data_IF_444485556821
#
_entry.id   IF_444485556821
#
_cell.length_a   1.000
_cell.length_b   1.000
_cell.length_c   1.000
_cell.angle_alpha   90.00
_cell.angle_beta   90.00
_cell.angle_gamma   90.00
#
_symmetry.space_group_name_H-M   'P 1'
#
loop_
_entity.id
_entity.type
_entity.pdbx_description
1 polymer ?
#
# COMPACT_ATOMS: atom_id res chain seq x y z
N UNK A 1 15.94 -0.25 11.06
CA UNK A 1 16.59 -1.05 9.72
C UNK A 1 15.20 -2.29 10.08
N UNK A 2 14.88 -2.90 10.52
CA UNK A 2 14.21 -4.18 11.19
C UNK A 2 12.57 -3.45 10.83
N UNK A 3 12.02 -2.68 11.27
CA UNK A 3 10.48 -2.38 11.48
C UNK A 3 10.34 -2.60 9.92
N UNK A 4 10.77 -1.88 8.79
CA UNK A 4 10.67 -1.93 7.29
C UNK A 4 10.70 -3.24 7.13
N UNK A 5 11.41 -4.41 7.32
CA UNK A 5 11.58 -5.66 6.89
C UNK A 5 10.29 -6.25 7.46
N UNK A 6 9.81 -6.31 8.44
CA UNK A 6 8.47 -6.89 9.12
C UNK A 6 7.82 -6.21 8.20
N UNK A 7 7.35 -5.65 7.85
CA UNK A 7 5.83 -4.64 7.16
C UNK A 7 6.47 -5.59 5.78
N UNK A 8 7.30 -5.16 4.99
CA UNK A 8 7.36 -5.79 3.63
C UNK A 8 7.42 -7.25 3.51
N UNK A 9 7.90 -8.19 4.61
CA UNK A 9 7.63 -9.60 4.23
C UNK A 9 6.19 -10.11 4.86
N UNK A 10 5.32 -9.14 5.72
CA UNK A 10 3.77 -9.54 5.51
C UNK A 10 3.35 -9.22 4.55
N UNK A 11 3.86 -8.15 3.18
CA UNK A 11 3.30 -7.35 2.22
C UNK A 11 3.84 -8.39 1.78
N UNK A 12 4.49 -9.56 1.61
CA UNK A 12 4.54 -10.32 0.62
C UNK A 12 4.11 -11.39 1.02
N UNK A 13 3.68 -11.96 2.26
CA UNK A 13 2.91 -12.97 2.89
C UNK A 13 1.41 -12.59 2.00
N UNK A 14 0.89 -11.74 1.91
CA UNK A 14 -0.38 -11.46 1.50
C UNK A 14 -0.95 -12.44 0.12
N UNK A 15 -2.00 -12.66 0.12
CA UNK A 15 -2.63 -13.91 -0.83
C UNK A 15 -4.28 -13.78 -1.36
N UNK A 16 -4.44 -13.92 -2.17
CA UNK A 16 -5.76 -13.80 -2.89
C UNK A 16 -6.88 -14.92 -3.15
N UNK A 17 -6.02 -15.88 -2.25
CA UNK A 17 -7.27 -17.20 -1.88
C UNK A 17 -8.00 -16.35 -0.92
N UNK A 18 -9.74 -16.81 -1.42
CA UNK A 18 -10.60 -16.15 -1.11
C UNK A 18 -11.38 -15.91 0.08
N UNK A 19 -10.43 -16.50 1.34
CA UNK A 19 -10.89 -16.67 2.48
C UNK A 19 -9.69 -15.45 3.48
N UNK A 20 -8.76 -14.99 2.20
CA UNK A 20 -7.22 -14.40 2.50
C UNK A 20 -7.63 -12.83 1.97
N UNK A 21 -8.30 -12.63 0.64
CA UNK A 21 -8.61 -11.51 -0.10
C UNK A 21 -10.30 -11.08 0.16
N UNK A 22 -10.33 -10.45 0.97
CA UNK A 22 -11.92 -9.89 0.87
C UNK A 22 -12.54 -8.75 0.21
N UNK A 23 -13.11 -8.82 -0.72
CA UNK A 23 -13.42 -7.04 -0.81
C UNK A 23 -15.17 -7.09 -0.44
N UNK A 24 -15.10 -5.61 0.30
CA UNK A 24 -16.64 -5.28 1.09
C UNK A 24 -16.89 -4.15 -0.03
N UNK A 25 -18.00 -3.67 -0.01
CA UNK A 25 -18.65 -2.30 -0.56
C UNK A 25 -17.37 -1.24 -0.22
N UNK A 26 -17.07 -1.08 1.07
CA UNK A 26 -16.64 0.01 1.91
C UNK A 26 -14.75 -0.35 2.03
N UNK A 27 -14.41 -1.28 2.02
CA UNK A 27 -13.57 -1.92 2.54
C UNK A 27 -12.84 -3.16 1.65
N UNK A 28 -11.10 -2.91 1.86
CA UNK A 28 -10.37 -4.43 1.46
C UNK A 28 -9.84 -5.01 2.96
N UNK A 29 -10.02 -6.15 2.80
CA UNK A 29 -9.25 -7.17 3.90
C UNK A 29 -8.73 -8.03 3.46
N UNK A 30 -7.12 -7.47 3.41
CA UNK A 30 -5.66 -9.12 3.60
C UNK A 30 -5.57 -9.53 4.80
N UNK A 31 -5.09 -10.68 4.64
CA UNK A 31 -4.63 -11.46 5.37
C UNK A 31 -3.61 -12.13 4.79
N UNK A 32 -2.21 -12.22 5.38
CA UNK A 32 -1.48 -13.00 5.63
C UNK A 32 -1.36 -14.61 5.44
N UNK A 33 -0.75 -15.47 4.00
CA UNK A 33 -1.08 -16.73 4.13
C UNK A 33 -0.78 -17.48 5.90
N UNK A 34 -1.28 -18.45 5.63
CA UNK A 34 -1.77 -18.56 7.23
C UNK A 34 0.38 -19.61 7.69
N UNK A 35 0.73 -20.01 6.22
CA UNK A 35 1.47 -20.25 6.09
C UNK A 35 3.36 -19.89 6.62
N UNK A 36 2.76 -18.25 6.36
CA UNK A 36 4.16 -17.03 6.37
C UNK A 36 4.29 -17.23 8.29
N UNK A 37 5.39 -17.68 8.81
CA UNK A 37 6.12 -17.38 9.82
C UNK A 37 6.86 -16.02 10.11
N UNK A 38 6.47 -15.75 10.81
CA UNK A 38 6.71 -13.89 11.12
C UNK A 38 8.20 -13.92 12.00
N UNK A 39 8.92 -13.28 11.73
CA UNK A 39 10.35 -13.52 12.47
C UNK A 39 10.24 -13.48 14.12
N UNK A 40 9.46 -12.45 14.62
CA UNK A 40 8.65 -12.78 15.60
C UNK A 40 7.78 -13.19 16.00
N UNK A 41 7.95 -14.58 16.41
CA UNK A 41 6.56 -15.30 16.34
C UNK A 41 5.30 -15.85 17.27
N UNK A 42 4.70 -14.59 17.41
CA UNK A 42 3.75 -13.86 18.44
C UNK A 42 2.71 -14.39 17.54
N UNK A 43 1.42 -14.69 17.82
CA UNK A 43 0.19 -15.13 17.66
C UNK A 43 -0.31 -14.03 17.24
N UNK A 44 -0.35 -12.71 18.04
CA UNK A 44 -0.87 -11.50 17.23
C UNK A 44 -0.34 -11.13 15.97
N UNK A 45 1.18 -11.54 15.53
CA UNK A 45 1.98 -11.03 14.29
C UNK A 45 1.52 -12.18 13.10
N UNK A 46 0.54 -12.97 13.80
CA UNK A 46 0.45 -14.03 12.40
C UNK A 46 -1.04 -13.84 11.59
N UNK A 47 -1.65 -13.20 12.25
CA UNK A 47 -3.27 -13.14 12.32
C UNK A 47 -3.50 -11.28 12.11
N UNK A 48 -2.57 -10.92 12.25
CA UNK A 48 -3.15 -9.67 11.74
C UNK A 48 -3.24 -9.02 10.15
N UNK A 49 -4.95 -8.56 10.49
CA UNK A 49 -5.37 -8.56 9.57
C UNK A 49 -5.13 -7.37 8.61
N UNK A 50 -5.08 -6.64 7.65
CA UNK A 50 -4.65 -5.41 6.76
C UNK A 50 -6.02 -4.81 6.25
N UNK A 51 -6.22 -3.73 7.15
CA UNK A 51 -7.82 -3.59 6.57
C UNK A 51 -7.51 -2.16 5.87
N UNK A 52 -8.21 -2.06 4.42
CA UNK A 52 -7.72 -0.74 3.37
C UNK A 52 -9.22 -0.01 3.63
N UNK A 53 -9.55 0.94 3.96
CA UNK A 53 -10.99 1.50 3.43
C UNK A 53 -11.04 2.13 2.08
N UNK A 54 -12.39 2.56 1.91
CA UNK A 54 -12.29 2.89 0.18
C UNK A 54 -12.16 4.57 1.10
N UNK A 55 -11.30 5.09 -0.02
CA UNK A 55 -10.56 6.51 0.39
C UNK A 55 -11.89 7.55 -0.51
N UNK A 56 -12.27 7.11 -1.74
CA UNK A 56 -13.86 8.08 -2.37
C UNK A 56 -14.57 6.86 -3.13
N UNK A 57 -15.56 6.49 -2.21
CA UNK A 57 -16.25 5.11 -3.25
C UNK A 57 -17.59 6.02 -4.05
N UNK A 58 -17.24 7.41 -3.92
CA UNK A 58 -18.52 8.12 -4.88
C UNK A 58 -18.06 9.93 -5.07
N UNK A 59 -17.15 10.04 -5.93
CA UNK A 59 -17.10 11.26 -6.33
C UNK A 59 -18.37 12.39 -6.72
N UNK A 60 -18.15 13.23 -6.04
CA UNK A 60 -19.10 14.38 -6.24
C UNK A 60 -18.78 15.59 -6.60
N UNK A 61 -17.52 15.94 -6.39
CA UNK A 61 -16.48 16.65 -6.97
C UNK A 61 -15.16 16.27 -8.03
N UNK A 62 -14.60 17.88 -8.82
CA UNK A 62 -13.78 17.80 -9.20
C UNK A 62 -12.17 17.16 -8.32
N UNK A 63 -12.43 17.22 -7.28
CA UNK A 63 -11.09 16.48 -6.12
C UNK A 63 -11.45 15.46 -5.82
N UNK A 64 -11.89 14.97 -5.69
CA UNK A 64 -12.85 13.59 -5.54
C UNK A 64 -12.55 12.87 -6.65
N UNK A 65 -12.64 13.26 -8.06
CA UNK A 65 -12.23 12.39 -8.80
C UNK A 65 -11.01 11.98 -8.77
N UNK A 66 -9.82 12.92 -8.41
CA UNK A 66 -8.56 12.68 -8.56
C UNK A 66 -8.40 11.84 -7.56
N UNK A 67 -8.88 12.12 -6.60
CA UNK A 67 -9.12 11.03 -5.30
C UNK A 67 -9.60 9.34 -5.20
N UNK A 68 -10.38 9.47 -6.25
CA UNK A 68 -11.15 8.24 -6.95
C UNK A 68 -10.04 7.55 -7.39
N UNK A 69 -8.57 8.03 -8.04
CA UNK A 69 -7.89 7.27 -8.43
C UNK A 69 -6.80 7.11 -7.75
N UNK A 70 -6.85 7.46 -6.58
CA UNK A 70 -6.30 6.46 -5.35
C UNK A 70 -6.58 6.11 -4.27
N UNK A 71 -8.27 5.28 -4.68
CA UNK A 71 -8.46 4.38 -4.22
C UNK A 71 -7.81 3.32 -4.48
N UNK A 72 -7.41 2.75 -2.91
CA UNK A 72 -6.57 1.37 -3.01
C UNK A 72 -7.11 0.10 -3.32
N UNK A 73 -9.17 0.11 -3.00
CA UNK A 73 -9.52 -1.00 -3.15
C UNK A 73 -9.73 -0.85 -5.02
N UNK A 74 -10.00 0.04 -5.71
CA UNK A 74 -9.81 0.16 -6.92
C UNK A 74 -8.52 0.16 -7.93
N UNK A 75 -7.66 0.25 -6.70
CA UNK A 75 -5.86 0.01 -7.47
C UNK A 75 -5.78 -1.65 -7.23
N UNK A 76 -6.16 -2.13 -6.32
CA UNK A 76 -6.07 -3.98 -6.00
C UNK A 76 -6.73 -4.37 -7.21
N UNK A 77 -8.26 -4.00 -7.25
CA UNK A 77 -9.19 -4.68 -7.88
C UNK A 77 -8.25 -4.71 -9.76
N UNK A 78 -7.93 -3.77 -10.13
CA UNK A 78 -7.44 -3.56 -11.68
C UNK A 78 -6.39 -4.17 -11.49
N UNK A 79 -5.31 -3.94 -10.26
CA UNK A 79 -4.45 -5.00 -10.21
C UNK A 79 -4.48 -7.06 -10.34
N UNK A 80 -5.44 -7.16 -9.74
CA UNK A 80 -5.56 -8.64 -9.76
C UNK A 80 -6.05 -9.15 -11.35
N UNK A 81 -7.08 -8.38 -11.68
CA UNK A 81 -7.52 -8.03 -12.79
C UNK A 81 -6.58 -8.48 -14.11
N UNK A 82 -5.47 -7.31 -13.94
CA UNK A 82 -4.94 -7.17 -15.08
C UNK A 82 -3.79 -8.06 -14.84
N UNK A 83 -3.39 -8.74 -13.67
CA UNK A 83 -2.56 -9.88 -13.26
C UNK A 83 -3.17 -11.39 -13.75
N UNK A 84 -4.32 -11.26 -13.58
CA UNK A 84 -5.07 -12.61 -13.98
C UNK A 84 -4.58 -13.35 -14.64
N UNK A 85 -4.54 -13.18 -16.20
CA UNK A 85 -3.96 -13.78 -17.08
C UNK A 85 -2.52 -14.90 -17.25
N UNK A 86 -1.57 -14.11 -16.32
CA UNK A 86 -0.15 -14.46 -16.53
C UNK A 86 -0.03 -15.21 -15.07
N UNK A 87 -0.39 -15.37 -14.00
CA UNK A 87 -0.79 -15.32 -12.53
C UNK A 87 -0.68 -17.05 -12.40
N UNK A 88 0.94 -17.28 -11.83
CA UNK A 88 1.18 -18.67 -11.32
C UNK A 88 0.81 -19.03 -9.88
N UNK A 89 0.02 -17.82 -8.99
CA UNK A 89 0.52 -18.53 -7.73
C UNK A 89 -0.62 -17.33 -7.15
N UNK A 90 -1.12 -18.06 -5.85
CA UNK A 90 -2.36 -17.11 -4.85
C UNK A 90 -1.48 -16.24 -4.25
N UNK A 91 -0.30 -15.82 -4.24
CA UNK A 91 0.49 -15.01 -3.42
C UNK A 91 0.13 -13.30 -4.36
N UNK A 92 -0.14 -12.07 -3.39
CA UNK A 92 -1.05 -10.97 -4.06
C UNK A 92 0.07 -10.46 -4.88
N UNK A 93 1.11 -10.17 -4.80
CA UNK A 93 2.20 -9.90 -5.63
C UNK A 93 2.83 -10.46 -6.20
N UNK A 94 2.84 -10.78 -8.14
CA UNK A 94 3.19 -11.30 -8.91
C UNK A 94 4.51 -10.61 -9.74
N UNK A 95 5.63 -11.23 -9.99
CA UNK A 95 6.60 -10.64 -10.84
C UNK A 95 6.06 -10.54 -12.44
N UNK A 96 6.42 -9.58 -12.95
CA UNK A 96 5.94 -9.18 -14.55
C UNK A 96 7.66 -9.70 -15.76
N UNK A 97 8.18 -9.68 -14.91
CA UNK A 97 9.56 -10.24 -15.63
C UNK A 97 9.65 -11.11 -16.79
N UNK A 98 10.10 -11.43 -17.68
CA UNK A 98 9.79 -12.32 -18.32
C UNK A 98 9.95 -13.64 -18.10
N UNK A 99 11.07 -14.19 -17.39
CA UNK A 99 11.73 -15.58 -16.86
C UNK A 99 10.98 -15.54 -15.70
N UNK A 100 10.43 -14.93 -14.79
CA UNK A 100 9.38 -15.19 -13.13
C UNK A 100 8.79 -14.88 -13.73
N UNK A 101 7.64 -14.57 -14.34
CA UNK A 101 6.30 -14.05 -14.89
C UNK A 101 5.08 -14.63 -14.24
N UNK A 102 4.62 -14.30 -13.94
CA UNK A 102 3.32 -14.90 -12.28
C UNK A 102 3.59 -15.38 -11.40
N UNK A 103 4.92 -15.80 -11.38
CA UNK A 103 5.53 -16.35 -10.23
C UNK A 103 5.37 -15.11 -8.79
N UNK A 104 5.67 -15.85 -7.59
CA UNK A 104 5.54 -14.81 -6.34
C UNK A 104 6.49 -14.07 -6.50
N UNK A 105 6.33 -12.36 -6.05
CA UNK A 105 8.14 -11.84 -5.57
C UNK A 105 8.51 -12.03 -4.32
N UNK A 106 9.72 -11.60 -4.32
CA UNK A 106 10.37 -11.57 -2.63
C UNK A 106 9.92 -10.34 -2.03
N UNK A 107 10.25 -10.49 -0.70
CA UNK A 107 10.11 -9.04 0.32
C UNK A 107 11.62 -8.22 -0.54
N UNK A 108 12.50 -8.50 -1.28
CA UNK A 108 13.37 -7.55 -1.44
C UNK A 108 12.96 -7.08 -2.78
N UNK A 109 12.04 -7.62 -3.58
CA UNK A 109 11.39 -6.67 -4.89
C UNK A 109 10.74 -5.51 -4.46
N UNK A 110 9.25 -6.21 -3.18
CA UNK A 110 8.70 -5.25 -2.86
C UNK A 110 9.16 -4.11 -2.13
N UNK A 111 10.13 -4.56 -1.92
CA UNK A 111 10.87 -3.18 -0.86
C UNK A 111 11.81 -2.26 -2.09
N UNK A 112 12.18 -2.79 -3.42
CA UNK A 112 12.68 -1.74 -4.15
C UNK A 112 11.30 -1.36 -4.63
N UNK A 113 10.16 -1.70 -5.13
CA UNK A 113 9.94 -1.04 -5.78
C UNK A 113 8.88 0.08 -4.99
N UNK A 114 8.76 -0.15 -3.49
CA UNK A 114 8.48 0.96 -2.80
C UNK A 114 9.31 2.48 -2.85
N UNK A 115 10.62 1.60 -2.93
CA UNK A 115 11.44 2.79 -2.90
C UNK A 115 11.32 3.30 -3.99
N UNK A 116 11.16 2.51 -5.23
CA UNK A 116 11.12 2.91 -6.78
C UNK A 116 9.81 4.64 -6.79
N UNK A 117 9.49 3.61 -6.22
CA UNK A 117 7.85 4.70 -6.15
C UNK A 117 7.71 5.55 -5.72
N UNK A 118 8.55 5.62 -4.22
CA UNK A 118 8.36 6.99 -3.34
C UNK A 118 9.40 7.64 -4.12
N UNK A 119 10.75 7.74 -4.73
CA UNK A 119 11.91 8.11 -5.68
C UNK A 119 10.86 8.94 -7.15
N UNK A 120 10.40 8.25 -7.73
CA UNK A 120 9.15 8.65 -8.81
C UNK A 120 7.98 9.73 -8.43
N UNK A 121 7.33 10.00 -7.07
CA UNK A 121 6.65 10.93 -6.75
C UNK A 121 7.44 12.21 -6.50
N UNK A 122 8.76 12.10 -6.06
CA UNK A 122 9.84 13.45 -5.71
C UNK A 122 9.78 13.66 -7.34
N UNK A 123 10.35 12.99 -7.70
CA UNK A 123 10.78 13.72 -9.83
C UNK A 123 9.60 13.91 -10.23
N UNK A 124 8.64 13.25 -10.29
CA UNK A 124 7.06 14.14 -10.86
C UNK A 124 7.00 15.31 -10.26
N UNK A 125 7.06 15.53 -9.00
CA UNK A 125 6.72 16.89 -8.70
C UNK A 125 8.05 18.23 -8.45
N UNK A 126 9.32 17.36 -9.55
CA UNK A 126 10.45 18.22 -9.55
C UNK A 126 11.35 18.61 -8.60
N UNK A 127 10.96 17.77 -7.12
CA UNK A 127 11.49 18.01 -5.75
C UNK A 127 12.44 17.24 -5.53
N UNK A 128 14.13 17.07 -5.19
CA UNK A 128 15.02 16.65 -5.26
C UNK A 128 14.96 15.51 -4.46
N UNK A 129 15.35 14.20 -4.95
CA UNK A 129 14.84 13.13 -4.20
C UNK A 129 15.77 12.75 -2.34
N UNK A 130 14.98 12.55 -1.65
CA UNK A 130 16.01 12.40 -0.27
C UNK A 130 17.25 11.42 -0.10
N UNK A 131 18.29 11.57 0.45
CA UNK A 131 19.21 10.42 0.27
C UNK A 131 19.21 9.60 1.49
N UNK A 132 18.46 8.46 1.10
CA UNK A 132 18.59 7.14 1.72
C UNK A 132 16.88 6.87 2.02
N UNK A 133 16.43 6.75 1.27
CA UNK A 133 14.91 6.47 1.24
C UNK A 133 14.76 5.03 1.79
N UNK A 134 14.15 5.19 2.54
CA UNK A 134 13.72 3.44 2.83
C UNK A 134 12.15 3.64 3.14
N UNK A 135 11.78 2.03 3.25
CA UNK A 135 10.60 1.86 3.30
C UNK A 135 9.39 2.63 4.57
N UNK A 136 10.48 3.39 5.52
CA UNK A 136 9.87 4.03 6.54
C UNK A 136 9.59 5.34 6.04
N UNK A 137 10.00 6.26 5.51
CA UNK A 137 9.86 7.23 4.71
C UNK A 137 8.02 7.47 4.54
N UNK A 138 7.57 6.68 3.81
CA UNK A 138 6.42 6.50 3.49
C UNK A 138 5.27 6.40 4.87
N UNK A 139 6.13 6.11 5.92
CA UNK A 139 5.58 6.20 7.47
C UNK A 139 5.14 7.43 7.87
N UNK A 140 5.77 8.46 7.66
CA UNK A 140 6.10 9.94 7.92
C UNK A 140 4.74 10.37 7.25
N UNK A 141 4.99 10.09 5.94
CA UNK A 141 3.88 10.66 4.92
C UNK A 141 1.90 10.43 5.09
N UNK A 142 2.13 9.10 5.52
CA UNK A 142 1.26 8.45 5.93
C UNK A 142 0.43 8.76 7.34
N UNK A 143 1.48 8.64 8.36
CA UNK A 143 0.72 9.01 9.45
C UNK A 143 0.01 10.67 9.24
N UNK A 144 1.16 11.64 9.03
CA UNK A 144 0.84 12.71 8.58
C UNK A 144 -0.74 12.89 7.95
N UNK A 145 -1.24 12.15 6.77
CA UNK A 145 -2.36 11.93 6.36
C UNK A 145 -3.57 11.21 7.19
N UNK A 146 -3.46 10.16 7.84
CA UNK A 146 -4.19 9.83 8.75
C UNK A 146 -4.31 10.65 10.32
N UNK A 147 -3.27 11.31 10.75
CA UNK A 147 -3.31 12.27 11.90
C UNK A 147 -4.50 13.33 11.03
N UNK A 148 -4.32 13.98 9.75
CA UNK A 148 -5.08 14.80 9.22
C UNK A 148 -6.57 14.25 9.04
N UNK A 149 -6.45 13.19 9.11
CA UNK A 149 -8.32 12.58 8.96
C UNK A 149 -8.81 11.97 10.11
N UNK A 150 -8.22 12.22 11.29
CA UNK A 150 -8.96 11.11 12.54
C UNK A 150 -9.02 12.64 13.36
N UNK A 151 -8.34 13.54 13.19
CA UNK A 151 -8.87 15.01 13.29
C UNK A 151 -9.92 16.10 12.80
N UNK A 152 -10.66 15.19 11.53
CA UNK A 152 -11.23 15.91 10.56
C UNK A 152 -12.73 14.79 10.95
N UNK A 153 -12.99 14.30 12.05
CA UNK A 153 -14.41 13.67 11.98
C UNK A 153 -15.37 14.66 12.73
N UNK A 154 -15.19 15.94 12.43
CA UNK A 154 -16.10 16.61 12.77
C UNK A 154 -16.33 17.43 11.17
N UNK A 155 -15.68 18.12 10.84
CA UNK A 155 -15.62 18.92 9.57
C UNK A 155 -15.52 18.17 8.28
N UNK A 156 -16.38 18.09 6.91
CA UNK A 156 -16.00 17.53 6.37
C UNK A 156 -15.42 18.76 4.96
N UNK A 157 -14.35 18.30 4.73
CA UNK A 157 -12.91 18.79 3.53
C UNK A 157 -11.62 18.24 4.20
N UNK A 158 -11.33 17.31 3.08
CA UNK A 158 -9.67 16.72 3.70
C UNK A 158 -8.99 17.62 2.41
N UNK A 159 -7.84 18.47 3.12
CA UNK A 159 -6.93 19.44 2.25
C UNK A 159 -5.80 19.09 2.98
N UNK A 160 -5.60 17.76 1.90
CA UNK A 160 -4.44 16.42 2.17
C UNK A 160 -3.38 16.95 1.49
N UNK A 161 -3.26 17.84 0.37
CA UNK A 161 -2.12 18.04 -0.18
C UNK A 161 -1.15 19.44 -0.64
N UNK A 162 -1.69 20.25 0.53
CA UNK A 162 -1.03 21.16 0.68
C UNK A 162 0.20 21.39 1.93
N UNK A 163 1.21 20.50 2.37
CA UNK A 163 1.34 20.53 3.69
C UNK A 163 2.96 20.42 2.97
N UNK A 164 3.74 21.05 2.02
CA UNK A 164 4.46 21.06 1.57
C UNK A 164 5.56 22.16 1.75
N UNK A 165 4.76 23.07 2.72
CA UNK A 165 5.70 24.23 3.24
C UNK A 165 5.67 23.80 4.75
N UNK A 166 6.12 23.48 5.55
CA UNK A 166 6.98 23.71 6.94
C UNK A 166 8.34 24.23 6.97
N UNK A 167 8.96 24.68 7.35
CA UNK A 167 10.25 25.11 7.00
C UNK A 167 11.15 24.42 7.57
N UNK A 168 12.56 23.76 7.46
CA UNK A 168 13.33 23.06 8.72
C UNK A 168 14.77 24.35 8.12
N UNK A 169 14.59 25.55 9.15
CA UNK A 169 15.95 25.80 9.40
C UNK A 169 16.85 24.72 9.81
#
# INVERSE_FOLDING_TARGET
>A
STWAAQRISKLAALSLCKDLCIFHSDRVVLRPDPSFIPKVNLAFHRAQELVLPNFCSHPSHRTKHQWHRLDVRRALHIYIERTAPSRKTEALFVSFQPNTLGCKVSPSTIGRWLRATIAKSYDSHSIPVPQGITAHSTRSVATTAAWVTEAAIEEKECKCIELGKMEWE
#
